data_IF_997503275697
#
_entry.id   IF_997503275697
#
_cell.length_a   1.000
_cell.length_b   1.000
_cell.length_c   1.000
_cell.angle_alpha   90.00
_cell.angle_beta   90.00
_cell.angle_gamma   90.00
#
_symmetry.space_group_name_H-M   'P 1'
#
loop_
_entity.id
_entity.type
_entity.pdbx_description
1 polymer ?
#
# COMPACT_ATOMS: atom_id res chain seq x y z
N UNK A 1 -47.35 -3.05 -39.32
CA UNK A 1 -46.30 -3.31 -38.54
C UNK A 1 -46.40 -2.69 -36.98
N UNK A 2 -47.15 -2.78 -36.51
CA UNK A 2 -46.83 -1.97 -35.19
C UNK A 2 -46.41 -3.03 -33.80
N UNK A 3 -45.13 -2.49 -33.86
CA UNK A 3 -44.11 -3.60 -32.51
C UNK A 3 -45.33 -3.39 -30.93
N UNK A 4 -45.76 -3.74 -30.86
CA UNK A 4 -46.03 -4.28 -29.13
C UNK A 4 -45.56 -3.88 -28.72
N UNK A 5 -44.88 -2.68 -27.84
CA UNK A 5 -43.82 -2.36 -26.97
C UNK A 5 -44.50 -2.73 -25.78
N UNK A 6 -43.77 -4.21 -25.05
CA UNK A 6 -43.82 -4.54 -24.25
C UNK A 6 -43.53 -3.42 -22.81
N UNK A 7 -44.39 -3.10 -22.27
CA UNK A 7 -43.91 -1.71 -21.04
C UNK A 7 -43.18 -2.18 -19.61
N UNK A 8 -43.31 -4.20 -19.56
CA UNK A 8 -42.83 -4.39 -18.45
C UNK A 8 -41.15 -4.26 -19.13
N UNK A 9 -41.09 -5.46 -20.02
CA UNK A 9 -39.75 -5.15 -20.70
C UNK A 9 -38.66 -3.87 -20.91
N UNK A 10 -39.79 -3.00 -21.30
CA UNK A 10 -39.20 -1.70 -21.64
C UNK A 10 -38.46 -1.27 -19.95
N UNK A 11 -39.72 -1.35 -18.55
CA UNK A 11 -39.24 -1.17 -17.83
C UNK A 11 -38.08 -1.80 -17.18
N UNK A 12 -37.99 -2.97 -17.48
CA UNK A 12 -36.69 -4.30 -17.00
C UNK A 12 -35.28 -3.24 -17.25
N UNK A 13 -35.37 -2.94 -19.30
CA UNK A 13 -34.43 -2.65 -19.72
C UNK A 13 -33.77 -1.41 -19.29
N UNK A 14 -34.74 -0.25 -18.88
CA UNK A 14 -34.49 1.04 -18.40
C UNK A 14 -33.80 0.82 -17.27
N UNK A 15 -33.84 -0.05 -16.12
CA UNK A 15 -33.78 -0.29 -14.98
C UNK A 15 -32.53 -0.82 -15.06
N UNK A 16 -31.77 -2.18 -16.00
CA UNK A 16 -30.79 -2.41 -16.42
C UNK A 16 -30.01 -1.68 -16.65
N UNK A 17 -30.28 -0.45 -17.94
CA UNK A 17 -29.22 0.30 -18.00
C UNK A 17 -28.72 1.75 -16.84
N UNK A 18 -29.89 2.09 -16.41
CA UNK A 18 -29.37 2.94 -15.38
C UNK A 18 -28.77 2.12 -14.12
N UNK A 19 -29.00 0.92 -13.62
CA UNK A 19 -27.99 0.65 -12.95
C UNK A 19 -26.43 0.29 -13.20
N UNK A 20 -26.11 -0.29 -14.68
CA UNK A 20 -24.93 0.01 -15.27
C UNK A 20 -24.51 0.76 -15.28
N UNK A 21 -25.02 2.06 -15.77
CA UNK A 21 -24.44 3.67 -15.77
C UNK A 21 -24.26 3.91 -14.66
N UNK A 22 -24.81 3.60 -13.35
CA UNK A 22 -24.82 3.85 -11.48
C UNK A 22 -23.41 3.23 -11.57
N UNK A 23 -23.00 1.82 -12.21
CA UNK A 23 -22.26 1.20 -11.11
C UNK A 23 -20.77 1.57 -11.87
N UNK A 24 -20.67 2.12 -13.80
CA UNK A 24 -19.76 2.93 -13.83
C UNK A 24 -19.65 4.15 -13.29
N UNK A 25 -20.25 4.99 -12.91
CA UNK A 25 -20.26 5.85 -12.41
C UNK A 25 -19.38 5.47 -10.83
N UNK A 26 -19.80 4.62 -9.92
CA UNK A 26 -19.30 4.20 -8.93
C UNK A 26 -17.91 3.85 -9.06
N UNK A 27 -17.42 3.36 -9.77
CA UNK A 27 -15.96 2.62 -10.76
C UNK A 27 -15.12 3.94 -10.78
N UNK A 28 -15.61 5.07 -10.93
CA UNK A 28 -14.53 6.07 -11.34
C UNK A 28 -13.74 6.33 -9.57
N UNK A 29 -12.93 6.36 -9.82
CA UNK A 29 -11.24 6.35 -8.80
C UNK A 29 -11.28 8.05 -8.70
N UNK A 30 -11.10 8.64 -7.42
CA UNK A 30 -10.86 9.73 -6.75
C UNK A 30 -9.29 10.21 -7.72
N UNK A 31 -8.95 10.49 -8.83
CA UNK A 31 -7.77 10.91 -9.23
C UNK A 31 -7.38 12.58 -9.19
N UNK A 32 -8.81 13.40 -8.93
CA UNK A 32 -8.66 14.16 -8.70
C UNK A 32 -8.58 15.20 -7.64
N UNK A 33 -8.69 13.71 -6.30
CA UNK A 33 -7.70 14.40 -4.49
C UNK A 33 -6.44 14.92 -4.65
N UNK A 34 -5.76 14.34 -5.86
CA UNK A 34 -4.28 14.50 -5.66
C UNK A 34 -3.64 15.82 -5.77
N UNK A 35 -2.06 16.14 -5.00
CA UNK A 35 -1.32 17.04 -5.60
C UNK A 35 -1.03 16.68 -7.31
N UNK A 36 -0.86 18.10 -7.90
CA UNK A 36 0.07 18.41 -9.08
C UNK A 36 1.07 17.49 -9.03
N UNK A 37 1.73 16.73 -10.29
CA UNK A 37 2.44 16.12 -10.77
C UNK A 37 3.69 16.59 -10.19
N UNK A 38 3.96 18.06 -10.47
CA UNK A 38 5.66 18.99 -10.28
C UNK A 38 5.00 19.02 -8.69
N UNK A 39 4.10 19.28 -8.08
CA UNK A 39 3.94 19.37 -6.32
C UNK A 39 4.67 18.33 -5.84
N UNK A 40 5.47 17.13 -6.32
CA UNK A 40 5.79 16.33 -5.21
C UNK A 40 7.68 16.21 -5.85
N UNK A 41 7.74 17.77 -5.94
CA UNK A 41 9.11 17.64 -5.98
C UNK A 41 9.92 17.57 -4.75
N UNK A 42 9.84 17.74 -3.74
CA UNK A 42 10.47 17.52 -2.67
C UNK A 42 10.25 16.03 -1.26
N UNK A 43 9.60 15.52 -2.22
CA UNK A 43 9.71 14.67 -1.33
C UNK A 43 10.60 13.26 -0.61
N UNK A 44 11.56 13.69 -1.32
CA UNK A 44 13.39 13.07 -0.98
C UNK A 44 14.05 14.22 -0.59
N UNK A 45 14.22 14.59 0.65
CA UNK A 45 14.83 15.61 1.35
C UNK A 45 16.20 14.61 1.46
N UNK A 46 17.46 15.36 1.35
CA UNK A 46 18.86 14.90 1.67
C UNK A 46 18.79 14.22 2.96
N UNK A 47 18.51 14.77 4.10
CA UNK A 47 18.10 14.52 5.64
C UNK A 47 17.21 12.77 5.60
N UNK A 48 16.41 12.50 4.97
CA UNK A 48 15.79 11.32 4.27
C UNK A 48 16.44 10.07 3.77
N UNK A 49 17.73 9.76 3.65
CA UNK A 49 18.47 8.93 3.26
C UNK A 49 18.64 7.99 4.41
N UNK A 50 18.56 7.01 3.99
CA UNK A 50 19.08 5.70 4.65
C UNK A 50 20.54 6.20 5.27
N UNK A 51 21.04 5.96 6.75
CA UNK A 51 22.06 5.94 7.11
C UNK A 51 22.47 7.35 7.05
N UNK A 52 21.51 8.52 6.89
CA UNK A 52 21.58 9.80 7.04
C UNK A 52 22.21 10.02 8.79
N UNK A 53 22.04 9.50 9.80
CA UNK A 53 22.33 10.06 11.09
C UNK A 53 22.51 8.87 12.19
N UNK A 54 23.33 8.39 12.62
CA UNK A 54 24.35 7.44 13.03
C UNK A 54 23.37 7.09 14.36
N UNK A 55 22.15 7.73 14.91
CA UNK A 55 21.00 7.39 15.67
C UNK A 55 20.07 6.69 14.78
N UNK A 56 19.81 6.82 13.65
CA UNK A 56 18.46 6.37 12.65
C UNK A 56 19.37 4.37 12.51
N UNK A 57 20.62 4.61 12.41
CA UNK A 57 21.41 3.61 12.01
C UNK A 57 21.63 2.65 13.32
N UNK A 58 21.76 3.34 14.40
CA UNK A 58 21.37 2.52 15.91
C UNK A 58 20.10 1.82 16.22
N UNK A 59 19.14 2.44 16.26
CA UNK A 59 17.72 2.18 16.38
C UNK A 59 17.32 0.89 15.20
N UNK A 60 17.52 1.45 14.30
CA UNK A 60 17.31 0.33 13.02
C UNK A 60 18.02 -1.22 13.29
N UNK A 61 19.50 -0.92 13.57
CA UNK A 61 19.96 -2.29 14.42
C UNK A 61 19.30 -2.75 15.46
N UNK A 62 19.03 -1.75 16.55
CA UNK A 62 18.16 -3.02 17.96
C UNK A 62 16.60 -3.30 17.36
N UNK A 63 16.34 -2.40 16.46
CA UNK A 63 14.95 -3.68 15.76
C UNK A 63 14.98 -4.34 15.25
N UNK A 64 16.46 -4.37 14.50
CA UNK A 64 16.76 -5.90 13.67
C UNK A 64 17.03 -7.12 14.40
N UNK A 65 17.79 -6.35 15.59
CA UNK A 65 18.58 -7.44 16.38
C UNK A 65 17.42 -7.94 17.38
N UNK A 66 16.71 -6.93 17.84
CA UNK A 66 15.38 -7.45 18.64
C UNK A 66 14.06 -8.22 17.88
N UNK A 67 14.46 -8.42 16.88
CA UNK A 67 13.28 -8.90 15.55
C UNK A 67 13.99 -10.16 15.00
N UNK A 68 15.25 -10.71 15.16
CA UNK A 68 16.10 -11.60 14.31
C UNK A 68 16.92 -12.13 15.04
N UNK A 69 17.06 -11.66 16.75
CA UNK A 69 17.80 -11.99 17.58
C UNK A 69 17.56 -14.13 17.72
N UNK A 70 15.68 -14.29 17.56
CA UNK A 70 15.83 -15.38 18.19
C UNK A 70 16.33 -16.47 16.63
N UNK A 71 16.50 -16.04 15.84
CA UNK A 71 16.91 -16.75 14.27
C UNK A 71 18.74 -16.59 14.18
N UNK A 72 19.10 -15.49 15.03
CA UNK A 72 21.10 -15.55 14.95
C UNK A 72 20.96 -14.26 14.10
N UNK A 73 21.73 -13.04 15.03
CA UNK A 73 22.10 -11.97 14.13
C UNK A 73 23.63 -11.92 14.19
N UNK A 74 23.95 -11.01 13.51
CA UNK A 74 25.17 -10.62 13.44
C UNK A 74 26.69 -10.85 14.62
N UNK A 75 26.10 -11.08 15.73
CA UNK A 75 27.10 -11.79 16.72
C UNK A 75 26.60 -13.42 16.85
N UNK A 76 27.58 -13.98 16.54
CA UNK A 76 27.41 -15.88 16.56
C UNK A 76 27.83 -15.59 18.28
N UNK A 77 27.30 -16.47 18.82
CA UNK A 77 28.07 -17.20 19.66
C UNK A 77 26.11 -17.57 20.67
N UNK A 78 25.80 -18.76 20.73
CA UNK A 78 26.57 -19.89 20.44
C UNK A 78 26.65 -20.01 22.29
N UNK A 79 25.68 -20.78 23.16
CA UNK A 79 26.31 -20.97 24.54
C UNK A 79 27.47 -22.11 24.33
N UNK A 80 28.36 -21.06 24.58
CA UNK A 80 29.28 -22.51 25.12
C UNK A 80 30.19 -21.85 26.54
N UNK A 81 29.69 -22.55 27.62
CA UNK A 81 30.44 -22.36 28.88
C UNK A 81 32.38 -22.67 28.34
N UNK A 82 33.07 -21.39 28.61
CA UNK A 82 34.47 -20.91 28.50
C UNK A 82 35.17 -21.54 29.47
N UNK A 83 35.44 -22.90 28.73
CA UNK A 83 36.39 -23.95 29.43
C UNK A 83 36.60 -25.23 28.57
N UNK A 84 38.34 -24.57 28.00
CA UNK A 84 39.72 -25.21 27.92
C UNK A 84 40.32 -24.57 27.09
N UNK A 85 40.98 -23.39 27.66
CA UNK A 85 42.29 -23.69 28.39
C UNK A 85 42.49 -22.54 29.35
#
# INVERSE_FOLDING_TARGET
MTRRVNRRALIVRCACVLAALGCAAAASGCSTLGVKPWQRGILARADMRPGGSAMDDFIDGHIYFAKEASSGGRSFAGGGCGCND
#
